data_IF_139512585879
#
_entry.id   IF_139512585879
#
_cell.length_a   1.000
_cell.length_b   1.000
_cell.length_c   1.000
_cell.angle_alpha   90.00
_cell.angle_beta   90.00
_cell.angle_gamma   90.00
#
_symmetry.space_group_name_H-M   'P 1'
#
loop_
_entity.id
_entity.type
_entity.pdbx_description
1 polymer ?
#
# COMPACT_ATOMS: atom_id res chain seq x y z
N UNK A 1 26.58 7.33 -37.60
CA UNK A 1 26.94 6.85 -36.57
C UNK A 1 27.58 7.62 -35.20
N UNK A 2 27.09 7.73 -34.35
CA UNK A 2 27.33 8.15 -33.12
C UNK A 2 27.25 7.81 -32.08
N UNK A 3 27.13 6.50 -31.53
CA UNK A 3 26.39 5.91 -30.72
C UNK A 3 26.76 6.42 -29.05
N UNK A 4 25.79 7.43 -28.93
CA UNK A 4 26.38 7.62 -27.39
C UNK A 4 26.16 6.45 -26.45
N UNK A 5 26.41 5.70 -25.88
CA UNK A 5 26.80 4.66 -24.77
C UNK A 5 26.11 5.71 -23.81
N UNK A 6 24.75 5.95 -23.65
CA UNK A 6 24.80 6.14 -21.61
C UNK A 6 24.81 5.37 -21.15
N UNK A 7 25.96 5.41 -20.26
CA UNK A 7 26.41 4.80 -19.11
C UNK A 7 25.73 4.25 -18.11
N UNK A 8 24.42 3.44 -18.07
CA UNK A 8 23.74 2.89 -17.16
C UNK A 8 24.19 3.73 -16.04
N UNK A 9 23.57 4.74 -15.05
CA UNK A 9 23.70 5.21 -13.53
C UNK A 9 23.48 3.68 -12.80
N UNK A 10 24.13 3.93 -11.72
CA UNK A 10 24.42 3.01 -10.51
C UNK A 10 23.42 3.40 -9.13
N UNK A 11 22.26 2.84 -8.86
CA UNK A 11 21.37 3.30 -8.14
C UNK A 11 21.39 2.41 -6.95
N UNK A 12 21.16 3.09 -5.77
CA UNK A 12 20.78 2.44 -4.15
C UNK A 12 20.10 3.43 -4.00
N UNK A 13 19.08 2.15 -3.93
CA UNK A 13 17.44 1.67 -3.27
C UNK A 13 17.66 1.17 -1.53
N UNK A 14 17.40 2.32 -1.00
CA UNK A 14 17.73 1.87 0.46
C UNK A 14 16.32 1.97 1.76
N UNK A 15 15.47 0.93 2.43
CA UNK A 15 14.31 0.81 3.09
C UNK A 15 14.86 0.46 4.43
N UNK A 16 13.98 0.05 5.70
CA UNK A 16 13.84 -0.58 6.29
C UNK A 16 14.30 -2.12 6.13
N UNK A 17 12.87 -2.26 4.90
CA UNK A 17 12.78 -3.74 4.62
C UNK A 17 12.98 -3.86 3.21
N UNK A 18 13.11 -5.07 2.56
CA UNK A 18 12.49 -5.11 1.39
C UNK A 18 12.12 -6.62 0.51
N UNK A 19 11.70 -6.70 -0.41
CA UNK A 19 11.06 -7.81 -1.29
C UNK A 19 9.97 -8.58 0.19
N UNK A 20 9.03 -8.14 0.72
CA UNK A 20 7.94 -8.47 0.96
C UNK A 20 6.53 -7.94 0.42
N UNK A 21 5.99 -8.15 0.89
CA UNK A 21 3.86 -7.82 0.29
C UNK A 21 3.48 -6.50 1.06
N UNK A 22 4.52 -5.76 1.50
CA UNK A 22 3.63 -4.05 2.26
C UNK A 22 4.14 -3.52 0.92
N UNK A 23 3.30 -1.96 0.90
CA UNK A 23 3.20 -1.11 0.16
C UNK A 23 4.45 -0.70 -0.35
N UNK A 24 5.30 -0.46 0.33
CA UNK A 24 6.64 0.47 -0.04
C UNK A 24 7.33 -0.71 -0.52
N UNK A 25 7.66 -1.92 -0.25
CA UNK A 25 8.36 -3.32 -0.80
C UNK A 25 8.05 -3.13 -2.24
N UNK A 26 6.48 -3.38 -2.22
CA UNK A 26 5.89 -3.59 -3.87
C UNK A 26 6.23 -1.97 -4.61
N UNK A 27 6.47 -0.98 -4.16
CA UNK A 27 7.16 0.03 -4.78
C UNK A 27 8.10 -0.36 -5.13
N UNK A 28 9.11 -0.42 -4.42
CA UNK A 28 10.62 -0.61 -4.80
C UNK A 28 10.67 -1.71 -5.70
N UNK A 29 9.99 -2.61 -5.37
CA UNK A 29 10.36 -3.69 -7.07
C UNK A 29 9.45 -2.73 -8.54
N UNK A 30 8.79 -2.38 -8.03
CA UNK A 30 8.62 -1.21 -9.30
C UNK A 30 9.62 -0.39 -10.22
N UNK A 31 9.98 0.56 -8.82
CA UNK A 31 10.99 1.59 -9.22
C UNK A 31 12.41 1.10 -9.80
N UNK A 32 12.70 -0.73 -9.13
CA UNK A 32 13.66 -1.23 -9.77
C UNK A 32 13.83 -1.53 -10.94
N UNK A 33 12.82 -1.67 -11.10
CA UNK A 33 11.88 -2.47 -12.60
C UNK A 33 12.31 -1.46 -13.33
N UNK A 34 11.45 -0.10 -13.45
CA UNK A 34 11.64 1.07 -14.10
C UNK A 34 13.37 1.51 -14.45
N UNK A 35 14.09 1.39 -13.50
CA UNK A 35 15.25 2.06 -13.68
C UNK A 35 16.24 0.98 -14.26
N UNK A 36 16.05 -0.56 -14.05
CA UNK A 36 16.62 -1.26 -15.19
C UNK A 36 16.53 -1.51 -17.07
N UNK A 37 15.13 -1.11 -16.47
CA UNK A 37 14.48 -1.14 -18.33
C UNK A 37 15.21 0.30 -19.37
N UNK A 38 15.71 1.24 -17.82
CA UNK A 38 16.32 2.54 -18.96
C UNK A 38 17.87 2.24 -18.65
N UNK A 39 17.84 0.73 -18.66
CA UNK A 39 19.71 0.77 -18.48
C UNK A 39 20.29 1.07 -17.16
N UNK A 40 19.76 0.94 -16.41
CA UNK A 40 20.27 1.35 -14.87
C UNK A 40 20.81 0.17 -14.41
N UNK A 41 21.76 0.33 -13.45
CA UNK A 41 22.43 -1.00 -12.14
C UNK A 41 21.58 -0.45 -11.07
N UNK A 42 20.75 -1.29 -10.41
CA UNK A 42 19.82 -1.21 -8.98
C UNK A 42 20.84 -1.75 -7.90
N UNK A 43 20.67 -1.30 -6.63
CA UNK A 43 21.75 -1.97 -5.40
C UNK A 43 20.35 -1.33 -4.78
N UNK A 44 19.92 -2.96 -3.66
CA UNK A 44 19.30 -2.44 -2.77
C UNK A 44 19.56 -2.97 -1.33
N UNK A 45 19.55 -2.30 -0.48
CA UNK A 45 20.06 -2.00 1.18
C UNK A 45 18.92 -1.87 2.09
N UNK A 46 18.99 -2.87 3.00
CA UNK A 46 18.03 -3.03 3.89
C UNK A 46 18.16 -3.79 5.06
N UNK A 47 17.51 -3.59 6.27
CA UNK A 47 17.79 -4.12 7.74
C UNK A 47 16.97 -5.59 7.74
N UNK A 48 15.69 -5.67 6.93
CA UNK A 48 15.39 -7.26 6.48
C UNK A 48 15.35 -7.72 4.80
N UNK A 49 15.58 -9.06 4.48
CA UNK A 49 14.70 -9.13 2.43
C UNK A 49 13.92 -10.07 3.19
N UNK A 50 12.59 -9.96 2.64
CA UNK A 50 11.24 -11.01 2.80
C UNK A 50 11.38 -12.61 1.67
N UNK A 51 11.83 -11.88 0.41
CA UNK A 51 11.88 -13.22 -0.38
C UNK A 51 13.17 -14.27 -0.18
N UNK A 52 13.11 -15.44 -0.13
CA UNK A 52 14.54 -16.19 -0.33
C UNK A 52 14.62 -16.29 -1.51
N UNK A 53 16.20 -15.64 -1.96
CA UNK A 53 16.96 -15.88 -3.38
C UNK A 53 17.12 -17.29 -3.72
N UNK A 54 16.80 -18.11 -2.74
CA UNK A 54 16.74 -20.02 -3.29
C UNK A 54 15.39 -20.60 -4.21
N UNK A 55 14.27 -19.49 -3.79
CA UNK A 55 13.24 -20.59 -4.56
C UNK A 55 12.32 -19.88 -5.77
N UNK A 56 12.99 -18.52 -5.87
CA UNK A 56 12.36 -17.94 -7.30
C UNK A 56 13.62 -16.89 -7.97
N UNK A 57 13.86 -17.41 -8.93
CA UNK A 57 14.22 -16.77 -10.31
C UNK A 57 15.76 -17.11 -10.51
N UNK A 58 15.89 -17.68 -11.57
CA UNK A 58 16.89 -17.83 -12.48
C UNK A 58 16.83 -16.53 -13.15
N UNK A 59 16.92 -15.56 -12.84
CA UNK A 59 16.67 -14.38 -13.49
C UNK A 59 17.72 -13.41 -13.47
N UNK A 60 18.67 -12.90 -14.64
CA UNK A 60 20.11 -12.70 -15.07
C UNK A 60 19.89 -11.03 -14.57
N UNK A 61 18.10 -10.38 -14.12
CA UNK A 61 18.35 -9.54 -13.88
C UNK A 61 17.90 -8.89 -12.01
N UNK A 62 18.07 -10.01 -11.48
CA UNK A 62 17.77 -9.28 -10.14
C UNK A 62 19.03 -8.68 -9.48
N UNK A 63 18.33 -7.50 -8.97
CA UNK A 63 18.83 -6.40 -8.03
C UNK A 63 19.94 -7.00 -6.92
N UNK A 64 20.94 -6.22 -6.92
CA UNK A 64 21.93 -6.74 -5.35
C UNK A 64 21.55 -6.75 -4.75
N UNK A 65 21.44 -6.93 -3.29
CA UNK A 65 20.61 -6.73 -1.98
C UNK A 65 21.99 -6.98 -0.99
N UNK A 66 21.85 -5.60 -0.09
CA UNK A 66 22.83 -5.84 0.86
C UNK A 66 21.87 -5.87 1.83
N UNK A 67 22.14 -6.51 2.80
CA UNK A 67 21.28 -6.36 4.59
C UNK A 67 22.45 -5.81 4.94
N UNK A 68 21.88 -4.83 5.93
CA UNK A 68 22.79 -4.14 7.07
C UNK A 68 22.03 -4.55 8.42
N UNK A 69 21.55 -5.68 9.11
CA UNK A 69 20.92 -5.89 9.89
C UNK A 69 20.42 -4.58 10.76
N UNK A 70 21.98 -3.48 11.25
CA UNK A 70 21.05 -2.62 12.15
C UNK A 70 20.22 -1.62 11.60
N UNK A 71 19.53 -1.95 10.22
CA UNK A 71 18.60 -1.08 9.80
C UNK A 71 17.21 -1.72 10.09
N UNK A 72 16.91 -3.00 10.74
CA UNK A 72 15.93 -3.66 11.40
C UNK A 72 15.37 -2.86 12.38
N UNK A 73 13.94 -1.55 12.10
CA UNK A 73 13.57 -1.28 13.06
C UNK A 73 12.30 -2.23 13.98
N UNK A 74 12.11 -3.37 13.73
CA UNK A 74 11.37 -4.39 14.62
C UNK A 74 12.68 -5.07 15.86
N UNK A 75 14.10 -4.65 15.95
CA UNK A 75 14.57 -4.86 17.15
C UNK A 75 13.79 -4.05 18.56
N UNK A 76 14.13 -4.41 19.67
CA UNK A 76 13.77 -3.98 21.16
C UNK A 76 14.98 -2.73 20.98
N UNK A 77 15.47 -2.43 20.59
CA UNK A 77 16.42 -1.12 20.86
C UNK A 77 15.92 0.09 19.80
N UNK A 78 15.73 -0.03 19.01
CA UNK A 78 15.12 0.92 17.29
C UNK A 78 13.11 0.73 17.90
N UNK A 79 12.54 0.35 18.49
CA UNK A 79 11.66 0.16 18.73
C UNK A 79 11.45 1.13 20.24
N UNK A 80 12.59 0.78 20.94
CA UNK A 80 12.19 1.81 21.77
C UNK A 80 12.77 3.39 21.82
N UNK A 81 14.04 3.16 20.74
CA UNK A 81 14.29 4.93 20.05
C UNK A 81 13.12 5.47 19.84
N UNK A 82 12.35 4.40 18.79
CA UNK A 82 10.96 5.33 18.08
C UNK A 82 10.09 6.10 19.48
N UNK A 83 9.56 5.06 20.62
CA UNK A 83 9.09 5.69 21.57
C UNK A 83 9.87 6.85 22.24
N UNK A 84 10.86 6.83 22.56
CA UNK A 84 11.73 7.50 23.26
C UNK A 84 11.37 9.04 22.60
N UNK A 85 11.87 8.86 21.15
CA UNK A 85 11.42 9.85 19.93
C UNK A 85 10.53 10.58 20.18
N UNK A 86 9.29 9.82 19.62
CA UNK A 86 7.57 10.10 19.23
C UNK A 86 6.29 9.69 20.65
N UNK A 87 6.37 9.44 21.70
CA UNK A 87 6.34 9.73 22.94
C UNK A 87 6.55 10.32 24.13
N UNK A 88 7.70 9.64 24.61
CA UNK A 88 8.10 9.75 25.83
C UNK A 88 9.61 9.31 26.32
N UNK A 89 10.18 10.03 26.97
CA UNK A 89 11.94 9.67 27.67
C UNK A 89 11.88 9.80 28.96
N UNK A 90 12.83 8.79 29.88
CA UNK A 90 12.54 9.25 30.77
C UNK A 90 13.96 9.59 31.76
N UNK A 91 14.82 9.51 30.53
CA UNK A 91 16.83 10.00 30.50
C UNK A 91 16.94 10.21 29.31
N UNK A 92 16.70 11.57 29.16
CA UNK A 92 17.28 12.72 28.16
C UNK A 92 18.79 12.36 27.25
N UNK A 93 19.59 12.53 28.25
CA UNK A 93 21.09 11.81 28.46
C UNK A 93 21.82 10.28 27.73
N UNK A 94 20.50 9.19 28.46
CA UNK A 94 21.03 8.16 27.95
C UNK A 94 20.39 7.76 26.44
N UNK A 95 19.15 8.50 26.84
CA UNK A 95 18.71 8.18 24.83
C UNK A 95 19.65 9.57 23.95
N UNK A 96 19.93 10.12 24.23
CA UNK A 96 20.86 10.94 23.28
C UNK A 96 22.23 10.39 22.89
N UNK A 97 22.82 10.08 24.20
CA UNK A 97 24.14 8.81 23.83
C UNK A 97 23.67 7.77 22.78
N UNK A 98 22.66 7.12 23.17
CA UNK A 98 22.41 5.94 22.34
C UNK A 98 21.83 6.29 20.61
N UNK A 99 21.02 7.61 20.91
CA UNK A 99 21.02 7.71 19.34
C UNK A 99 21.92 7.96 18.41
N UNK A 100 23.16 8.45 19.13
CA UNK A 100 24.20 8.97 18.23
C UNK A 100 24.95 7.47 18.30
N UNK A 101 25.22 7.47 19.12
CA UNK A 101 26.20 5.89 18.97
C UNK A 101 25.74 4.77 18.03
N UNK A 102 24.30 4.55 17.39
CA UNK A 102 23.62 3.73 16.62
C UNK A 102 24.01 4.93 15.80
N UNK A 103 23.62 5.83 15.63
CA UNK A 103 24.03 6.86 14.34
C UNK A 103 25.50 6.34 13.92
N UNK A 104 26.51 6.68 14.61
CA UNK A 104 27.93 6.41 13.88
C UNK A 104 28.24 4.93 13.24
N UNK A 105 27.82 3.85 14.32
CA UNK A 105 27.57 2.56 13.71
C UNK A 105 27.23 2.38 12.39
N UNK A 106 26.14 2.99 12.32
CA UNK A 106 25.75 2.70 10.68
C UNK A 106 25.76 3.50 9.82
N UNK A 107 26.44 4.95 10.28
CA UNK A 107 26.70 5.86 9.07
C UNK A 107 28.36 4.90 8.60
N UNK A 108 28.95 4.23 8.96
CA UNK A 108 30.29 3.72 8.85
C UNK A 108 29.94 2.42 7.77
N UNK A 109 28.87 2.11 7.56
CA UNK A 109 28.68 0.83 6.82
C UNK A 109 27.36 1.43 5.88
N UNK A 110 26.79 2.57 5.95
CA UNK A 110 26.35 3.03 4.37
C UNK A 110 26.76 3.76 3.87
N UNK A 111 28.06 4.31 4.43
CA UNK A 111 29.17 5.06 3.82
C UNK A 111 30.06 3.94 2.82
N UNK A 112 30.08 2.92 3.36
CA UNK A 112 31.09 1.30 2.58
C UNK A 112 29.85 1.34 1.82
N UNK A 113 28.69 0.84 2.07
CA UNK A 113 27.35 0.17 0.67
C UNK A 113 27.82 1.03 -0.01
N UNK A 114 27.78 2.91 -0.41
CA UNK A 114 27.72 3.51 -1.41
C UNK A 114 29.06 3.92 -1.82
N UNK A 115 30.25 3.59 -1.40
CA UNK A 115 31.23 3.33 -1.93
C UNK A 115 31.81 2.06 -2.76
N UNK A 116 31.60 1.19 -2.43
CA UNK A 116 32.14 -0.15 -2.77
C UNK A 116 31.20 -0.66 -3.82
N UNK A 117 29.47 -0.16 -3.65
CA UNK A 117 28.97 -0.22 -4.99
C UNK A 117 28.89 1.00 -5.89
N UNK A 118 29.48 1.94 -5.90
CA UNK A 118 30.12 3.08 -7.19
C UNK A 118 28.76 3.93 -7.11
N UNK A 119 28.11 4.25 -6.11
CA UNK A 119 26.84 4.60 -5.98
C UNK A 119 26.56 6.33 -6.71
N UNK A 120 26.12 6.30 -8.02
CA UNK A 120 25.51 7.54 -8.39
C UNK A 120 24.74 8.72 -8.18
N UNK A 121 23.76 7.29 -7.31
CA UNK A 121 21.95 7.88 -6.43
C UNK A 121 21.75 7.12 -5.43
N UNK A 122 21.71 7.78 -4.71
CA UNK A 122 20.87 6.73 -3.41
C UNK A 122 19.50 7.38 -2.96
N UNK A 123 18.37 6.21 -3.22
CA UNK A 123 17.02 6.75 -3.10
C UNK A 123 16.68 6.49 -1.70
N UNK A 124 16.42 6.92 -0.37
CA UNK A 124 15.90 6.72 0.53
C UNK A 124 14.48 6.06 0.69
N UNK A 125 13.92 5.37 0.91
CA UNK A 125 12.19 4.66 0.79
C UNK A 125 11.97 5.09 2.51
N UNK A 126 11.41 5.86 2.42
CA UNK A 126 10.64 6.60 3.80
C UNK A 126 11.79 6.43 5.09
N UNK A 127 12.70 6.21 5.10
CA UNK A 127 13.97 6.43 6.02
C UNK A 127 13.54 8.09 6.66
N UNK A 128 13.47 8.65 5.85
CA UNK A 128 13.38 10.05 6.57
C UNK A 128 12.06 11.13 6.29
N UNK A 129 11.48 9.91 6.49
CA UNK A 129 9.80 10.54 6.45
C UNK A 129 9.29 10.21 7.70
N UNK A 130 9.02 8.78 7.83
CA UNK A 130 7.82 7.75 8.59
C UNK A 130 8.58 7.82 10.26
N UNK A 131 10.08 8.06 10.28
CA UNK A 131 10.48 8.35 11.27
C UNK A 131 10.83 6.84 12.33
N UNK A 132 10.37 5.77 11.71
CA UNK A 132 10.58 4.53 12.63
C UNK A 132 12.10 4.21 12.91
N UNK A 133 13.47 4.69 12.62
CA UNK A 133 14.65 4.42 12.99
C UNK A 133 15.09 5.66 12.95
N UNK A 134 15.11 6.91 14.07
CA UNK A 134 15.61 7.79 14.25
C UNK A 134 17.43 7.24 13.96
N UNK A 135 17.93 7.00 14.84
CA UNK A 135 19.26 6.64 14.19
C UNK A 135 19.52 6.36 13.54
N UNK A 136 18.85 5.36 11.89
CA UNK A 136 19.26 5.42 10.66
C UNK A 136 18.69 6.68 10.02
N UNK A 137 17.88 7.48 10.17
CA UNK A 137 18.05 9.01 9.53
C UNK A 137 18.82 9.93 9.72
N UNK A 138 19.80 9.71 10.84
CA UNK A 138 20.86 10.81 11.12
C UNK A 138 22.06 9.74 10.35
N UNK A 139 22.24 8.55 10.54
CA UNK A 139 23.46 7.81 9.63
C UNK A 139 23.18 7.82 7.82
N UNK A 140 22.01 8.05 7.91
CA UNK A 140 22.04 8.40 6.31
C UNK A 140 22.05 9.56 5.77
N UNK A 141 22.03 10.67 6.42
CA UNK A 141 22.08 11.59 6.20
C UNK A 141 23.32 12.55 6.35
N UNK A 142 24.21 11.64 7.13
CA UNK A 142 25.67 11.62 7.12
C UNK A 142 26.38 11.20 6.45
N UNK A 143 26.42 9.84 5.90
CA UNK A 143 26.50 8.98 4.46
C UNK A 143 26.48 9.72 3.98
N UNK A 144 25.56 10.14 3.23
CA UNK A 144 25.24 10.93 1.94
C UNK A 144 25.93 12.20 1.44
N UNK A 145 25.89 13.00 2.92
CA UNK A 145 27.01 14.05 3.01
C UNK A 145 28.12 14.23 2.47
N UNK A 146 29.02 13.06 2.95
CA UNK A 146 30.16 12.61 3.44
C UNK A 146 30.58 12.85 1.87
N UNK A 147 29.77 11.25 1.63
CA UNK A 147 29.89 10.78 -0.10
C UNK A 147 29.88 11.60 -0.86
N UNK A 148 29.41 12.89 -0.86
CA UNK A 148 28.27 13.44 -1.66
C UNK A 148 27.53 12.94 -2.89
N UNK A 149 26.92 11.51 -2.38
CA UNK A 149 26.63 11.33 -3.58
C UNK A 149 24.76 11.99 -3.60
N UNK A 150 24.41 11.79 -4.86
CA UNK A 150 22.95 12.49 -5.29
C UNK A 150 22.06 11.80 -4.39
N UNK A 151 20.96 12.86 -4.11
CA UNK A 151 19.73 12.02 -3.41
C UNK A 151 18.29 12.20 -4.06
N UNK A 152 17.64 11.23 -4.53
CA UNK A 152 16.25 11.01 -4.59
C UNK A 152 15.54 10.45 -3.68
N UNK A 153 15.41 11.61 -2.98
CA UNK A 153 14.19 10.67 -0.99
C UNK A 153 12.88 10.62 -1.65
N UNK A 154 11.96 9.05 -1.47
CA UNK A 154 10.68 9.23 -2.17
C UNK A 154 9.92 8.81 -0.43
N UNK A 155 8.87 9.42 -0.61
CA UNK A 155 8.31 9.54 0.88
C UNK A 155 7.13 9.17 1.03
N UNK A 156 6.35 8.35 1.43
CA UNK A 156 4.84 7.27 1.40
C UNK A 156 4.20 7.79 2.36
N UNK A 157 4.80 8.24 3.34
CA UNK A 157 3.98 8.69 4.51
C UNK A 157 4.98 9.12 5.77
N UNK A 158 4.28 10.40 6.23
CA UNK A 158 5.26 10.90 7.11
C UNK A 158 4.98 10.46 9.07
N UNK A 159 5.86 10.86 9.70
CA UNK A 159 5.35 10.98 10.85
C UNK A 159 4.39 11.77 11.57
N UNK A 160 4.27 12.75 11.34
CA UNK A 160 2.80 13.19 11.57
C UNK A 160 1.57 13.21 10.98
N UNK A 161 1.58 11.46 10.30
CA UNK A 161 0.04 11.51 9.30
C UNK A 161 -0.59 9.93 10.38
N UNK A 162 0.84 9.60 11.29
CA UNK A 162 0.36 8.14 12.22
C UNK A 162 -0.76 8.60 13.09
N UNK A 163 -1.70 7.79 13.31
CA UNK A 163 -2.75 7.81 14.19
C UNK A 163 -2.93 8.03 15.60
N UNK A 164 -1.83 7.59 16.29
CA UNK A 164 -1.31 7.53 17.67
C UNK A 164 -1.16 9.08 17.86
N UNK A 165 -1.41 9.71 18.43
CA UNK A 165 -0.89 10.86 19.30
C UNK A 165 0.69 11.13 19.22
N UNK A 166 1.40 11.93 18.14
CA UNK A 166 2.32 11.93 18.20
C UNK A 166 2.79 13.12 19.09
N UNK A 167 4.59 12.61 19.93
CA UNK A 167 5.03 14.07 20.93
C UNK A 167 5.74 13.91 20.58
N UNK A 168 6.64 14.76 19.88
CA UNK A 168 8.45 14.99 20.15
C UNK A 168 8.59 15.32 21.56
N UNK A 169 9.48 14.48 22.22
CA UNK A 169 9.26 13.88 23.73
C UNK A 169 10.42 14.62 24.60
N UNK A 170 11.33 15.57 23.75
CA UNK A 170 12.57 16.40 24.53
C UNK A 170 12.80 17.21 23.36
N UNK A 171 13.88 18.49 24.12
CA UNK A 171 14.19 19.63 22.35
C UNK A 171 15.20 18.76 21.76
N UNK A 172 15.96 17.54 22.12
CA UNK A 172 16.29 16.67 21.15
C UNK A 172 15.59 16.00 20.29
N UNK A 173 14.67 15.49 20.31
CA UNK A 173 13.60 14.90 19.68
C UNK A 173 13.20 15.70 18.53
N UNK A 174 12.77 17.28 18.62
CA UNK A 174 12.30 18.34 18.07
C UNK A 174 13.46 18.50 17.40
N UNK A 175 14.59 19.22 16.98
CA UNK A 175 15.88 19.37 16.78
C UNK A 175 16.48 18.10 15.53
N UNK A 176 16.13 16.88 15.96
CA UNK A 176 16.42 15.85 15.40
C UNK A 176 15.25 15.32 13.78
N UNK A 177 14.19 15.55 14.93
CA UNK A 177 12.47 15.89 13.85
C UNK A 177 12.66 16.74 12.38
N UNK A 178 13.68 17.92 12.71
CA UNK A 178 13.24 19.33 11.94
C UNK A 178 14.58 18.41 10.61
N UNK A 179 15.98 18.16 11.62
CA UNK A 179 17.31 18.08 10.82
C UNK A 179 17.38 17.17 9.87
N UNK A 180 16.44 15.69 10.35
CA UNK A 180 16.23 14.43 9.60
C UNK A 180 15.73 13.65 8.90
N UNK A 181 13.96 14.65 9.52
CA UNK A 181 13.16 13.86 8.81
C UNK A 181 11.76 15.03 8.27
N UNK A 182 12.63 15.31 7.02
CA UNK A 182 13.61 14.81 6.04
C UNK A 182 14.16 16.01 6.12
N UNK A 183 15.81 15.94 5.71
CA UNK A 183 16.95 16.67 5.71
C UNK A 183 16.79 17.99 5.02
N UNK A 184 16.79 19.14 4.99
CA UNK A 184 16.41 20.38 4.15
C UNK A 184 17.71 20.71 3.25
N UNK A 185 18.33 19.48 3.05
CA UNK A 185 19.74 19.83 1.71
C UNK A 185 18.75 20.44 0.65
N UNK A 186 18.96 21.94 0.07
CA UNK A 186 18.64 22.41 -1.06
C UNK A 186 19.06 21.34 -2.27
N UNK A 187 20.06 20.24 -2.61
CA UNK A 187 20.50 19.59 -3.17
C UNK A 187 19.84 18.60 -3.40
N UNK A 188 19.13 17.91 -2.10
CA UNK A 188 18.13 16.89 -2.11
C UNK A 188 16.66 16.88 -3.16
N UNK A 189 16.63 15.96 -4.35
CA UNK A 189 15.50 16.01 -4.88
C UNK A 189 14.22 15.11 -3.59
N UNK A 190 13.36 15.70 -3.45
CA UNK A 190 12.10 15.23 -2.73
C UNK A 190 11.10 14.62 -3.08
N UNK A 191 10.21 13.19 -3.67
CA UNK A 191 9.38 12.67 -4.25
C UNK A 191 8.57 12.51 -3.22
N UNK A 192 6.79 12.47 -3.32
CA UNK A 192 5.89 12.32 -2.54
C UNK A 192 5.28 11.70 -3.63
N UNK A 193 3.79 10.88 -2.64
CA UNK A 193 2.95 10.08 -3.24
C UNK A 193 1.49 10.63 -3.47
N UNK A 194 1.53 11.77 -2.74
CA UNK A 194 -0.05 12.97 -3.05
C UNK A 194 0.51 14.43 -2.76
N UNK A 195 -0.20 15.08 -3.56
CA UNK A 195 -0.22 16.65 -3.50
C UNK A 195 -0.51 17.09 -1.58
N UNK A 196 -1.69 16.10 -1.12
CA UNK A 196 -1.27 16.72 0.17
C UNK A 196 -0.41 16.77 1.03
N UNK A 197 0.31 15.32 1.07
CA UNK A 197 1.63 15.30 1.32
C UNK A 197 2.80 16.58 0.86
N UNK A 198 2.77 16.77 -0.82
CA UNK A 198 3.50 18.41 -1.18
C UNK A 198 3.28 18.89 0.22
N UNK A 199 1.88 19.46 -0.12
CA UNK A 199 1.60 20.94 0.46
C UNK A 199 2.17 20.53 2.12
N UNK A 200 1.72 19.61 2.91
CA UNK A 200 1.95 19.39 4.61
C UNK A 200 3.68 19.28 4.26
N UNK A 201 4.29 18.92 3.61
CA UNK A 201 5.94 18.61 3.48
C UNK A 201 6.11 20.27 3.34
N UNK A 202 5.59 21.03 2.48
CA UNK A 202 6.33 22.47 2.08
C UNK A 202 5.90 23.41 3.12
N UNK A 203 4.70 23.10 3.70
CA UNK A 203 3.83 24.12 4.55
C UNK A 203 4.53 23.84 6.48
N UNK A 204 4.79 22.74 6.33
CA UNK A 204 5.77 21.75 7.71
C UNK A 204 7.39 22.54 8.06
N UNK A 205 7.71 22.10 6.83
CA UNK A 205 9.36 22.22 6.79
C UNK A 205 9.97 23.14 5.44
N UNK A 206 9.34 23.90 4.92
CA UNK A 206 9.53 24.56 3.22
C UNK A 206 10.49 23.89 2.20
N UNK A 207 10.08 22.21 2.38
CA UNK A 207 11.00 21.80 1.72
C UNK A 207 9.66 21.38 0.13
N UNK A 208 9.83 21.62 -1.13
CA UNK A 208 9.47 20.85 -2.30
C UNK A 208 9.09 19.84 -2.42
N UNK A 209 8.52 19.08 -3.12
CA UNK A 209 8.65 17.83 -3.37
C UNK A 209 7.96 17.81 -5.06
N UNK A 210 8.79 16.89 -5.92
CA UNK A 210 7.92 15.91 -7.16
C UNK A 210 6.25 15.19 -6.52
N UNK A 211 5.80 15.37 -6.84
CA UNK A 211 4.36 14.42 -7.01
C UNK A 211 4.33 12.82 -7.78
N UNK A 212 4.66 11.89 -7.02
CA UNK A 212 4.48 10.80 -7.92
C UNK A 212 3.58 9.44 -7.46
N UNK A 213 2.86 9.78 -8.20
CA UNK A 213 1.91 8.55 -7.24
C UNK A 213 2.08 6.77 -7.85
N UNK A 214 1.65 6.07 -6.23
CA UNK A 214 1.92 4.66 -6.64
C UNK A 214 1.33 4.22 -7.96
N UNK A 215 2.18 3.13 -8.49
CA UNK A 215 1.65 2.56 -10.24
C UNK A 215 0.99 0.80 -9.43
N UNK A 216 1.03 0.52 -10.72
CA UNK A 216 0.81 -0.94 -10.79
C UNK A 216 1.28 -1.58 -12.01
N UNK A 217 1.47 -3.18 -12.04
CA UNK A 217 1.77 -3.70 -13.14
C UNK A 217 0.95 -4.12 -14.15
N UNK A 218 0.00 -2.95 -15.14
CA UNK A 218 -1.02 -3.54 -15.61
C UNK A 218 -0.59 -4.37 -16.91
N UNK A 219 0.47 -4.02 -17.52
CA UNK A 219 0.79 -4.78 -18.70
C UNK A 219 1.43 -6.31 -18.18
N UNK A 220 1.56 -6.67 -16.57
CA UNK A 220 1.79 -8.29 -16.55
C UNK A 220 0.94 -9.17 -16.24
N UNK A 221 0.75 -10.62 -15.81
CA UNK A 221 -0.63 -11.31 -15.95
C UNK A 221 -1.57 -11.17 -15.47
N UNK A 222 -2.65 -11.39 -16.08
CA UNK A 222 -4.27 -11.36 -15.42
C UNK A 222 -4.00 -12.00 -14.51
N UNK A 223 -5.26 -11.53 -13.70
CA UNK A 223 -5.23 -12.10 -12.34
C UNK A 223 -6.73 -13.08 -12.62
N UNK A 224 -6.67 -14.52 -13.34
CA UNK A 224 -7.53 -15.48 -14.02
C UNK A 224 -7.82 -16.64 -12.83
N UNK A 225 -8.84 -17.21 -13.49
CA UNK A 225 -8.74 -18.58 -12.46
C UNK A 225 -8.37 -19.25 -13.14
N UNK A 226 -7.48 -20.05 -12.67
CA UNK A 226 -6.83 -21.23 -13.39
C UNK A 226 -6.72 -22.06 -12.19
N UNK A 227 -5.93 -23.35 -12.81
CA UNK A 227 -5.61 -24.95 -12.41
C UNK A 227 -5.43 -24.92 -10.69
N UNK A 228 -4.36 -23.12 -10.00
CA UNK A 228 -4.38 -23.38 -9.07
C UNK A 228 -5.34 -23.02 -8.32
N UNK A 229 -6.30 -21.95 -8.44
CA UNK A 229 -6.88 -21.12 -8.01
C UNK A 229 -8.98 -21.63 -7.95
N UNK A 230 -9.04 -22.82 -9.03
CA UNK A 230 -10.31 -23.46 -9.20
C UNK A 230 -10.92 -23.57 -8.41
N UNK A 231 -10.33 -24.59 -7.03
CA UNK A 231 -10.86 -24.40 -5.95
C UNK A 231 -10.99 -24.22 -4.82
N UNK A 232 -10.78 -23.12 -4.90
CA UNK A 232 -10.56 -21.52 -4.00
C UNK A 232 -12.11 -21.10 -3.36
N UNK A 233 -13.15 -21.60 -4.70
CA UNK A 233 -14.59 -21.15 -4.02
C UNK A 233 -15.11 -22.15 -2.92
N UNK A 234 -14.89 -23.56 -3.49
CA UNK A 234 -15.12 -24.89 -2.54
C UNK A 234 -14.38 -25.07 -1.16
N UNK A 235 -12.80 -24.41 -1.47
CA UNK A 235 -11.53 -24.36 -0.32
C UNK A 235 -12.22 -23.43 0.92
N UNK A 236 -13.19 -22.63 0.71
CA UNK A 236 -13.57 -21.24 1.94
C UNK A 236 -15.51 -21.30 1.50
N UNK A 237 -15.73 -22.65 1.07
CA UNK A 237 -17.38 -22.62 1.27
C UNK A 237 -18.25 -22.00 0.88
N UNK A 238 -18.46 -21.77 -0.17
CA UNK A 238 -18.56 -20.39 -1.43
C UNK A 238 -19.46 -21.03 -2.32
N UNK A 239 -20.67 -20.77 -2.73
CA UNK A 239 -20.88 -21.78 -3.76
C UNK A 239 -21.00 -20.84 -5.26
N UNK A 240 -21.29 -22.10 -6.08
CA UNK A 240 -20.83 -21.12 -7.65
C UNK A 240 -21.26 -19.95 -8.03
N UNK A 241 -22.41 -19.86 -7.37
CA UNK A 241 -23.33 -18.43 -7.74
C UNK A 241 -23.54 -17.34 -6.71
N UNK A 242 -22.71 -17.69 -5.89
CA UNK A 242 -22.62 -16.66 -4.40
C UNK A 242 -21.93 -15.31 -4.92
N UNK A 243 -22.77 -14.53 -4.63
CA UNK A 243 -22.13 -13.03 -5.00
C UNK A 243 -20.65 -12.84 -4.05
N UNK A 244 -19.38 -12.39 -4.36
CA UNK A 244 -18.13 -12.28 -3.66
C UNK A 244 -18.13 -10.64 -3.21
N UNK A 245 -18.17 -10.19 -2.77
CA UNK A 245 -18.30 -9.17 -2.05
C UNK A 245 -16.66 -8.83 -1.41
N UNK A 246 -15.61 -8.53 -2.10
CA UNK A 246 -14.39 -8.80 -1.69
C UNK A 246 -13.88 -6.96 -0.78
N UNK A 247 -13.12 -7.37 0.21
CA UNK A 247 -12.73 -6.42 1.18
C UNK A 247 -11.11 -6.81 1.72
N UNK A 248 -10.00 -6.48 0.27
CA UNK A 248 -8.91 -6.82 0.12
C UNK A 248 -7.87 -5.49 1.00
N UNK A 249 -8.76 -5.11 1.85
CA UNK A 249 -7.18 -4.52 2.92
C UNK A 249 -7.02 -5.11 4.42
N UNK A 250 -5.92 -5.03 5.02
CA UNK A 250 -5.86 -5.18 6.14
C UNK A 250 -6.88 -4.99 7.35
N UNK A 251 -7.02 -6.02 8.24
CA UNK A 251 -8.82 -4.92 8.78
C UNK A 251 -8.33 -4.24 10.21
N UNK A 252 -8.19 -3.02 9.98
CA UNK A 252 -7.95 -1.61 11.15
C UNK A 252 -9.17 -0.62 10.69
N UNK A 253 -9.50 -0.08 11.92
CA UNK A 253 -10.62 1.13 11.65
C UNK A 253 -10.41 1.82 10.99
N UNK A 254 -9.37 2.02 10.14
CA UNK A 254 -9.10 3.15 9.46
C UNK A 254 -9.48 2.44 7.74
N UNK A 255 -9.66 1.53 8.11
CA UNK A 255 -9.96 0.77 6.69
C UNK A 255 -12.15 0.91 6.35
N UNK A 256 -12.37 1.24 7.67
CA UNK A 256 -14.00 1.65 7.43
C UNK A 256 -15.08 0.45 7.24
N UNK A 257 -14.30 -1.00 7.37
CA UNK A 257 -14.74 -2.23 6.69
C UNK A 257 -16.62 -2.29 7.15
N UNK A 258 -16.97 -1.63 8.25
CA UNK A 258 -18.22 -1.50 8.57
C UNK A 258 -19.24 -0.96 7.77
N UNK A 259 -18.63 -0.37 6.92
CA UNK A 259 -20.13 0.17 5.36
C UNK A 259 -19.34 -0.41 4.47
N UNK A 260 -18.61 -1.62 4.62
CA UNK A 260 -19.16 -3.27 3.53
C UNK A 260 -20.40 -3.56 3.89
N UNK A 261 -19.87 -3.53 5.74
CA UNK A 261 -21.28 -4.21 5.99
C UNK A 261 -22.50 -4.27 5.63
N UNK A 262 -22.60 -2.37 6.24
CA UNK A 262 -23.78 -1.84 5.34
C UNK A 262 -24.37 -1.89 4.19
N UNK A 263 -23.07 -1.97 2.88
CA UNK A 263 -23.51 -2.25 1.52
C UNK A 263 -24.05 -3.62 1.59
N UNK A 264 -23.38 -4.58 1.64
CA UNK A 264 -23.89 -6.04 2.05
C UNK A 264 -25.19 -6.49 2.60
N UNK A 265 -25.32 -5.73 3.73
CA UNK A 265 -26.99 -5.97 4.52
C UNK A 265 -27.94 -4.88 3.61
N UNK A 266 -27.69 -3.93 2.95
CA UNK A 266 -28.29 -3.28 1.84
C UNK A 266 -28.98 -4.01 0.47
N UNK A 267 -27.54 -5.04 0.27
CA UNK A 267 -28.02 -5.74 -0.96
C UNK A 267 -28.50 -7.21 -0.49
N UNK A 268 -28.21 -7.94 0.59
CA UNK A 268 -29.11 -8.81 1.45
C UNK A 268 -30.60 -8.49 1.59
N UNK A 269 -30.89 -7.23 1.88
CA UNK A 269 -32.58 -7.17 1.27
C UNK A 269 -32.90 -6.90 0.40
N UNK A 270 -32.07 -7.11 -0.63
CA UNK A 270 -32.45 -7.06 -2.22
C UNK A 270 -32.67 -8.58 -2.67
N UNK A 271 -32.02 -9.65 -1.76
CA UNK A 271 -31.65 -10.43 -2.08
C UNK A 271 -32.87 -11.55 -3.19
N UNK A 272 -34.24 -11.40 -2.81
CA UNK A 272 -35.18 -12.05 -3.47
C UNK A 272 -35.23 -11.41 -4.46
N UNK A 273 -35.12 -10.33 -5.04
CA UNK A 273 -35.36 -9.39 -6.31
C UNK A 273 -34.22 -10.00 -7.63
N UNK A 274 -33.18 -10.73 -6.54
CA UNK A 274 -32.14 -11.33 -7.50
C UNK A 274 -32.10 -12.75 -7.95
N UNK A 275 -33.45 -13.33 -7.54
CA UNK A 275 -33.85 -14.87 -7.84
C UNK A 275 -33.99 -15.14 -8.97
N UNK A 276 -33.50 -16.15 -9.87
CA UNK A 276 -33.72 -16.31 -11.18
C UNK A 276 -33.34 -15.21 -12.34
N UNK A 277 -32.50 -14.38 -11.86
CA UNK A 277 -31.85 -13.56 -12.36
C UNK A 277 -30.41 -14.43 -12.87
N UNK A 278 -30.43 -13.75 -14.14
CA UNK A 278 -28.66 -14.01 -14.49
C UNK A 278 -27.57 -12.67 -14.04
N UNK A 279 -26.80 -13.29 -13.25
CA UNK A 279 -25.33 -11.99 -13.23
C UNK A 279 -24.59 -12.01 -14.14
N UNK A 280 -23.93 -10.76 -13.97
CA UNK A 280 -23.22 -10.08 -14.87
C UNK A 280 -21.76 -11.56 -15.59
N UNK A 281 -21.63 -12.21 -14.56
CA UNK A 281 -20.43 -13.64 -14.54
C UNK A 281 -21.22 -14.49 -15.43
N UNK A 282 -23.25 -14.62 -15.68
CA UNK A 282 -23.45 -15.27 -16.76
C UNK A 282 -24.23 -16.65 -16.07
N UNK A 283 -23.84 -16.46 -14.60
CA UNK A 283 -24.52 -17.91 -13.45
C UNK A 283 -26.03 -16.78 -13.10
N UNK A 284 -27.14 -17.94 -12.77
CA UNK A 284 -28.05 -17.57 -12.84
C UNK A 284 -28.14 -17.93 -10.67
N UNK A 285 -28.72 -16.99 -10.23
CA UNK A 285 -28.79 -16.53 -8.93
C UNK A 285 -29.83 -17.28 -8.35
N UNK A 286 -30.13 -18.05 -7.50
CA UNK A 286 -31.07 -18.69 -6.74
C UNK A 286 -31.47 -18.54 -5.44
N UNK A 287 -32.61 -19.36 -4.87
CA UNK A 287 -32.66 -18.60 -3.31
C UNK A 287 -31.70 -19.57 -2.25
N UNK A 288 -30.77 -19.92 -2.46
CA UNK A 288 -29.75 -20.80 -1.92
C UNK A 288 -28.70 -20.23 -1.96
N UNK A 289 -28.34 -18.97 -3.16
CA UNK A 289 -27.50 -18.16 -3.10
C UNK A 289 -26.84 -17.02 -1.95
N UNK A 290 -25.96 -16.75 -1.45
CA UNK A 290 -25.66 -16.15 -0.43
C UNK A 290 -24.67 -14.68 -1.09
N UNK A 291 -24.80 -13.64 -0.83
CA UNK A 291 -24.42 -12.37 -0.60
C UNK A 291 -23.20 -12.45 0.37
N UNK A 292 -21.99 -12.73 0.21
CA UNK A 292 -20.61 -12.94 1.49
C UNK A 292 -19.71 -12.27 1.06
N UNK A 293 -19.66 -11.15 2.42
CA UNK A 293 -18.29 -10.05 2.41
C UNK A 293 -17.37 -11.11 2.48
N UNK A 294 -15.89 -11.13 2.06
CA UNK A 294 -14.87 -11.85 2.00
C UNK A 294 -13.53 -11.01 2.49
N UNK A 295 -13.18 -11.00 3.46
CA UNK A 295 -12.24 -10.88 4.00
C UNK A 295 -10.69 -11.12 3.70
N UNK A 296 -10.11 -10.75 2.57
CA UNK A 296 -8.71 -10.77 2.36
C UNK A 296 -7.60 -10.87 3.14
N UNK A 297 -7.49 -9.09 3.81
CA UNK A 297 -6.45 -9.18 4.54
C UNK A 297 -6.65 -10.25 5.98
N UNK A 298 -5.50 -9.21 6.75
CA UNK A 298 -5.37 -9.65 7.97
C UNK A 298 -5.44 -8.76 9.50
N UNK A 299 -5.70 -9.04 10.20
CA UNK A 299 -6.13 -8.08 11.53
C UNK A 299 -5.04 -8.30 12.58
N UNK A 300 -3.65 -8.36 12.48
CA UNK A 300 -2.51 -8.29 13.38
C UNK A 300 -1.84 -7.04 13.99
N UNK A 301 -2.21 -5.98 12.18
CA UNK A 301 -1.89 -4.90 12.73
C UNK A 301 -3.08 -3.90 13.27
N UNK A 302 -4.40 -4.58 13.66
CA UNK A 302 -5.26 -3.97 14.54
C UNK A 302 -4.86 -2.84 16.31
N UNK A 303 -3.91 -1.96 16.64
CA UNK A 303 -3.67 -1.60 17.42
C UNK A 303 -4.58 -1.43 18.53
N UNK A 304 -5.74 -1.74 18.10
CA UNK A 304 -7.20 -1.66 19.13
C UNK A 304 -7.53 -3.36 19.66
N UNK A 305 -7.13 -4.25 18.98
CA UNK A 305 -7.01 -5.55 18.98
C UNK A 305 -8.48 -6.02 19.48
N UNK A 306 -9.55 -5.24 18.84
CA UNK A 306 -11.20 -5.24 19.11
C UNK A 306 -12.04 -4.89 17.86
N UNK A 307 -11.43 -4.60 16.74
CA UNK A 307 -11.79 -4.16 15.83
C UNK A 307 -12.58 -5.49 15.26
N UNK A 308 -12.26 -6.09 14.16
CA UNK A 308 -12.44 -7.73 14.07
C UNK A 308 -13.64 -8.07 14.68
N UNK A 309 -13.58 -8.30 15.93
CA UNK A 309 -14.74 -8.41 17.01
C UNK A 309 -15.99 -7.16 16.82
N UNK A 310 -15.61 -6.45 16.65
CA UNK A 310 -16.40 -5.41 16.67
C UNK A 310 -17.50 -5.28 15.22
N UNK A 311 -16.62 -6.07 14.29
CA UNK A 311 -17.07 -6.10 12.68
C UNK A 311 -17.78 -7.33 12.78
N UNK A 312 -17.48 -8.28 13.56
CA UNK A 312 -18.17 -9.93 13.67
C UNK A 312 -19.64 -9.45 14.30
N UNK A 313 -20.08 -8.44 15.47
CA UNK A 313 -20.76 -8.38 16.16
C UNK A 313 -22.00 -7.13 15.31
N UNK A 314 -21.42 -6.23 14.47
CA UNK A 314 -22.21 -5.81 13.59
C UNK A 314 -22.94 -6.63 12.21
N UNK A 315 -21.70 -7.85 11.67
CA UNK A 315 -22.24 -9.05 10.80
C UNK A 315 -23.56 -9.30 11.44
N UNK A 316 -23.36 -9.91 12.74
CA UNK A 316 -24.49 -10.95 13.11
C UNK A 316 -25.85 -10.18 13.36
N UNK A 317 -25.47 -8.97 13.89
CA UNK A 317 -26.65 -7.67 13.71
C UNK A 317 -27.67 -8.01 12.74
N UNK A 318 -26.71 -7.36 11.79
CA UNK A 318 -27.01 -7.44 10.42
C UNK A 318 -27.96 -8.50 9.62
N UNK A 319 -27.53 -9.92 10.43
CA UNK A 319 -27.28 -11.32 9.60
C UNK A 319 -26.59 -11.27 7.88
N UNK A 320 -25.59 -10.87 7.72
CA UNK A 320 -24.62 -10.82 7.19
C UNK A 320 -23.48 -11.81 6.61
N UNK A 321 -23.40 -12.59 6.23
CA UNK A 321 -22.16 -13.54 5.94
C UNK A 321 -21.06 -12.94 5.65
N UNK A 322 -20.48 -12.86 7.05
CA UNK A 322 -18.91 -12.38 6.62
C UNK A 322 -17.67 -13.57 6.75
N UNK A 323 -16.82 -14.10 5.72
CA UNK A 323 -16.22 -14.77 6.25
C UNK A 323 -14.20 -13.93 6.18
N UNK A 324 -13.65 -14.60 7.47
CA UNK A 324 -12.49 -14.17 6.93
C UNK A 324 -11.13 -15.29 6.51
N UNK A 325 -10.74 -15.14 5.33
CA UNK A 325 -9.72 -16.18 4.13
C UNK A 325 -8.46 -15.63 4.70
N UNK A 326 -8.14 -14.37 5.76
CA UNK A 326 -6.49 -14.10 5.56
C UNK A 326 -5.30 -14.82 6.28
N UNK A 327 -5.92 -15.79 6.94
CA UNK A 327 -4.95 -17.11 7.19
C UNK A 327 -4.35 -17.96 6.44
N UNK A 328 -5.10 -18.26 5.08
CA UNK A 328 -4.94 -18.64 3.65
C UNK A 328 -4.81 -17.89 2.62
N UNK A 329 -4.42 -16.52 3.14
CA UNK A 329 -3.82 -15.63 1.88
C UNK A 329 -2.59 -15.01 2.02
N UNK A 330 -1.83 -15.56 1.53
CA UNK A 330 0.23 -15.64 1.86
C UNK A 330 0.94 -14.50 0.17
N UNK A 331 2.13 -14.03 0.50
CA UNK A 331 2.19 -13.91 -0.67
C UNK A 331 2.81 -14.29 -2.04
N UNK A 332 3.16 -15.60 -2.01
CA UNK A 332 3.06 -16.81 -2.85
C UNK A 332 2.22 -17.42 -2.92
N UNK A 333 1.78 -18.13 -3.98
CA UNK A 333 0.59 -19.67 -3.50
C UNK A 333 1.82 -20.75 -3.33
N UNK A 334 1.02 -21.48 -2.35
CA UNK A 334 1.75 -22.12 -1.39
C UNK A 334 1.36 -23.75 -0.72
N UNK A 335 1.17 -25.09 -1.43
CA UNK A 335 1.07 -26.34 -1.36
C UNK A 335 1.10 -26.66 0.61
N UNK A 336 1.28 -26.73 1.44
CA UNK A 336 1.77 -27.29 2.62
C UNK A 336 1.13 -28.57 3.07
N UNK A 337 1.15 -29.48 2.24
CA UNK A 337 0.07 -30.40 2.61
C UNK A 337 -1.15 -30.38 2.46
N UNK A 338 -1.92 -30.52 4.13
CA UNK A 338 -3.48 -30.05 4.19
C UNK A 338 -3.65 -28.61 4.38
N UNK A 339 -2.71 -28.10 4.12
CA UNK A 339 -3.25 -26.00 3.89
C UNK A 339 -2.69 -25.57 2.49
N UNK A 340 -3.37 -25.52 1.61
CA UNK A 340 -3.59 -25.16 0.49
C UNK A 340 -3.51 -23.44 0.63
N UNK A 341 -2.65 -22.54 0.30
CA UNK A 341 -2.87 -21.07 0.33
C UNK A 341 -2.81 -20.81 -0.92
N UNK A 342 -3.08 -19.63 -1.24
CA UNK A 342 -3.91 -18.73 -2.18
C UNK A 342 -3.15 -17.20 -2.48
N UNK A 343 -2.79 -16.76 -3.18
CA UNK A 343 -2.41 -14.86 -2.84
C UNK A 343 -3.38 -14.06 -3.05
N UNK A 344 -3.66 -12.59 -2.71
CA UNK A 344 -4.73 -12.50 -2.89
C UNK A 344 -5.17 -11.88 -4.48
N UNK A 345 -4.33 -12.18 -5.44
CA UNK A 345 -4.92 -12.27 -6.98
C UNK A 345 -6.19 -12.93 -6.85
N UNK A 346 -5.55 -14.13 -5.99
CA UNK A 346 -6.50 -15.51 -6.48
C UNK A 346 -8.11 -14.72 -6.03
N UNK A 347 -7.92 -14.22 -4.35
CA UNK A 347 -9.33 -13.51 -4.23
C UNK A 347 -9.93 -12.36 -4.87
N UNK A 348 -9.40 -11.92 -5.57
CA UNK A 348 -9.60 -10.78 -6.56
C UNK A 348 -10.54 -11.43 -7.92
N UNK A 349 -9.61 -12.48 -8.16
CA UNK A 349 -10.30 -13.41 -9.99
C UNK A 349 -11.17 -14.06 -9.48
N UNK A 350 -11.95 -14.10 -8.09
CA UNK A 350 -13.17 -14.74 -7.66
C UNK A 350 -14.05 -13.65 -7.62
N UNK A 351 -13.90 -12.57 -7.47
CA UNK A 351 -14.36 -11.30 -6.52
C UNK A 351 -15.87 -10.56 -7.66
N UNK A 352 -17.01 -10.42 -7.35
CA UNK A 352 -18.05 -10.01 -7.68
C UNK A 352 -18.27 -7.98 -8.21
N UNK A 353 -17.67 -8.00 -6.99
CA UNK A 353 -17.46 -6.54 -6.50
C UNK A 353 -16.49 -6.00 -4.97
N UNK A 354 -15.78 -5.18 -5.39
CA UNK A 354 -14.65 -4.95 -4.77
C UNK A 354 -15.07 -3.89 -3.59
N UNK A 355 -15.42 -3.87 -2.37
CA UNK A 355 -15.66 -2.27 -1.17
C UNK A 355 -14.11 -1.96 -0.99
N UNK A 356 -13.96 -0.90 -1.17
CA UNK A 356 -13.18 0.04 -0.65
C UNK A 356 -13.31 1.29 0.47
N UNK A 357 -14.27 1.15 1.28
CA UNK A 357 -14.83 2.28 2.33
C UNK A 357 -14.03 2.68 2.97
N UNK A 358 -12.43 2.59 2.81
CA UNK A 358 -11.41 3.62 3.45
C UNK A 358 -11.65 4.88 3.65
N UNK A 359 -11.27 5.44 4.60
CA UNK A 359 -11.84 6.81 5.28
C UNK A 359 -10.75 7.44 4.95
N UNK A 360 -9.36 6.81 5.31
CA UNK A 360 -8.05 7.34 5.52
C UNK A 360 -7.30 6.78 4.37
N UNK A 361 -5.95 6.96 3.83
CA UNK A 361 -5.45 6.23 3.03
C UNK A 361 -4.13 7.40 2.41
N UNK A 362 -2.98 6.95 2.39
CA UNK A 362 -2.01 7.70 1.76
C UNK A 362 -1.29 8.04 0.52
N UNK A 363 -1.88 6.67 -0.70
CA UNK A 363 -2.37 6.73 -1.65
C UNK A 363 -4.16 5.94 -2.25
N UNK A 364 -3.70 4.84 -2.32
CA UNK A 364 -5.05 3.70 -1.93
C UNK A 364 -4.70 2.51 -3.34
N UNK A 365 -3.43 1.49 -3.45
CA UNK A 365 -3.35 0.49 -3.51
C UNK A 365 -4.18 -0.66 -4.24
N UNK A 366 -5.74 -0.95 -3.36
CA UNK A 366 -6.99 -1.53 -3.09
C UNK A 366 -7.66 -1.24 -4.76
N UNK A 367 -7.97 0.34 -4.98
CA UNK A 367 -8.02 0.76 -5.97
C UNK A 367 -7.19 0.27 -7.78
N UNK A 368 -6.19 0.17 -7.57
CA UNK A 368 -5.36 0.04 -8.48
C UNK A 368 -5.34 -1.34 -9.00
N UNK A 369 -5.84 -2.29 -7.63
CA UNK A 369 -5.97 -3.74 -7.63
C UNK A 369 -7.32 -3.49 -8.08
N UNK A 370 -8.15 -3.34 -7.60
CA UNK A 370 -9.99 -3.89 -7.66
C UNK A 370 -9.48 -3.34 -9.53
N UNK A 371 -9.07 -2.40 -10.15
CA UNK A 371 -9.44 -2.23 -11.88
C UNK A 371 -8.21 -3.02 -12.23
N UNK A 372 -6.71 -3.41 -11.98
CA UNK A 372 -6.41 -4.69 -12.95
C UNK A 372 -7.03 -5.47 -12.67
N UNK A 373 -7.93 -6.13 -11.83
CA UNK A 373 -8.69 -7.47 -11.63
C UNK A 373 -9.85 -7.43 -12.57
N UNK A 374 -10.06 -5.90 -12.84
CA UNK A 374 -11.64 -5.37 -13.54
C UNK A 374 -12.87 -6.22 -12.65
N UNK A 375 -12.71 -5.86 -11.63
CA UNK A 375 -13.81 -6.01 -10.60
C UNK A 375 -14.37 -4.20 -10.44
N UNK A 376 -15.89 -3.95 -10.31
CA UNK A 376 -16.00 -3.00 -10.30
C UNK A 376 -16.26 -2.64 -8.36
N UNK A 377 -16.29 -1.43 -8.19
CA UNK A 377 -15.89 -1.02 -6.89
C UNK A 377 -16.61 -0.05 -5.84
N UNK A 378 -16.97 -0.10 -4.78
CA UNK A 378 -17.14 0.53 -4.18
C UNK A 378 -16.77 1.02 -3.21
N UNK A 379 -16.38 2.58 -3.46
CA UNK A 379 -15.54 3.25 -2.89
C UNK A 379 -16.14 4.49 -1.55
N UNK A 380 -15.27 5.08 -0.70
CA UNK A 380 -15.53 6.31 0.19
C UNK A 380 -14.68 7.09 -0.53
N UNK A 381 -15.06 8.08 -0.73
CA UNK A 381 -14.08 9.09 -1.61
C UNK A 381 -13.09 9.50 -0.51
N UNK A 382 -12.09 8.91 0.19
CA UNK A 382 -11.03 9.78 0.61
C UNK A 382 -10.05 10.35 0.16
N UNK A 383 -9.94 11.92 1.34
CA UNK A 383 -9.00 13.01 0.84
C UNK A 383 -8.21 12.75 -0.18
N UNK A 384 -7.22 11.93 -0.51
CA UNK A 384 -6.22 11.60 -1.64
C UNK A 384 -7.00 11.80 -2.73
N UNK A 385 -7.86 10.40 -2.93
CA UNK A 385 -8.93 10.04 -3.70
C UNK A 385 -9.75 11.43 -4.06
N UNK A 386 -10.09 12.32 -3.53
CA UNK A 386 -10.92 13.44 -4.02
C UNK A 386 -9.66 14.68 -4.61
N UNK A 387 -9.14 14.34 -4.22
CA UNK A 387 -8.21 15.66 -4.47
C UNK A 387 -7.06 15.42 -5.78
N UNK A 388 -6.78 14.27 -5.52
CA UNK A 388 -5.83 13.95 -6.84
C UNK A 388 -6.42 12.73 -8.13
N UNK A 389 -7.27 12.08 -7.32
CA UNK A 389 -7.89 10.66 -8.32
C UNK A 389 -8.88 10.70 -8.82
N UNK A 390 -10.01 11.72 -8.63
CA UNK A 390 -11.41 11.75 -9.13
C UNK A 390 -11.23 12.42 -10.11
N UNK A 391 -10.28 13.39 -10.59
CA UNK A 391 -9.95 14.18 -11.88
C UNK A 391 -9.59 13.23 -13.20
N UNK A 392 -9.32 11.96 -12.59
CA UNK A 392 -8.60 10.99 -13.93
C UNK A 392 -10.17 10.93 -14.35
N UNK A 393 -11.14 10.73 -13.64
CA UNK A 393 -12.42 10.47 -14.17
C UNK A 393 -12.39 8.79 -14.04
N UNK A 394 -11.66 7.96 -12.78
CA UNK A 394 -12.63 6.99 -12.51
C UNK A 394 -14.16 6.52 -12.45
N UNK A 395 -15.05 5.82 -12.71
CA UNK A 395 -16.21 5.49 -12.63
C UNK A 395 -16.07 4.27 -11.46
N UNK A 396 -16.54 4.73 -10.23
CA UNK A 396 -16.57 4.02 -8.97
C UNK A 396 -18.19 3.79 -8.29
N UNK A 397 -18.61 3.40 -7.29
CA UNK A 397 -19.75 3.49 -6.76
C UNK A 397 -19.46 3.70 -5.45
N UNK A 398 -19.91 5.38 -5.54
CA UNK A 398 -19.53 6.23 -4.33
C UNK A 398 -20.14 5.99 -3.05
N UNK A 399 -19.69 5.98 -1.86
CA UNK A 399 -20.12 6.14 -0.76
C UNK A 399 -19.94 7.37 -0.26
N UNK A 400 -19.73 8.39 -0.93
CA UNK A 400 -19.40 9.90 -0.89
C UNK A 400 -18.20 10.13 0.09
N UNK A 401 -18.00 11.23 0.49
CA UNK A 401 -16.93 11.41 0.84
C UNK A 401 -16.23 12.18 3.01
N UNK A 402 -17.86 11.82 3.26
CA UNK A 402 -18.53 12.22 4.67
C UNK A 402 -18.67 11.41 5.21
N UNK A 403 -18.05 11.18 6.36
CA UNK A 403 -18.56 10.56 7.82
C UNK A 403 -19.48 11.42 8.33
N UNK A 404 -20.88 11.14 8.34
CA UNK A 404 -21.99 11.45 9.37
C UNK A 404 -22.01 11.74 10.67
N UNK A 405 -21.77 10.11 11.44
CA UNK A 405 -21.36 9.72 12.95
C UNK A 405 -20.68 8.80 13.08
N UNK A 406 -20.27 8.12 14.17
CA UNK A 406 -19.62 7.41 14.95
C UNK A 406 -21.17 6.41 15.51
N UNK A 407 -20.56 5.31 15.73
CA UNK A 407 -21.89 4.60 16.70
C UNK A 407 -21.14 4.49 18.18
N UNK A 408 -21.82 3.67 19.06
CA UNK A 408 -21.35 3.54 20.18
C UNK A 408 -19.68 2.61 20.64
N UNK A 409 -19.91 1.93 19.10
CA UNK A 409 -18.24 0.54 19.02
C UNK A 409 -17.44 1.33 18.17
N UNK A 410 -17.37 2.80 17.92
CA UNK A 410 -16.79 3.47 17.20
C UNK A 410 -16.21 3.00 15.94
N UNK A 411 -17.63 2.35 15.39
CA UNK A 411 -17.85 2.14 13.83
C UNK A 411 -18.24 3.72 13.15
N UNK A 412 -18.03 3.69 11.75
CA UNK A 412 -18.11 4.73 11.26
C UNK A 412 -19.34 4.74 10.31
N UNK A 413 -20.52 5.69 10.41
CA UNK A 413 -21.50 5.60 10.11
C UNK A 413 -21.62 6.98 8.87
N UNK A 414 -22.38 6.36 7.90
CA UNK A 414 -22.42 7.59 6.97
C UNK A 414 -24.48 7.44 6.62
N UNK A 415 -24.70 8.33 5.68
CA UNK A 415 -26.09 8.28 5.18
C UNK A 415 -27.16 6.67 5.32
N UNK A 416 -27.84 6.45 5.32
CA UNK A 416 -28.42 5.35 5.13
C UNK A 416 -28.99 5.76 3.28
N UNK A 417 -29.19 6.85 3.01
CA UNK A 417 -29.75 7.16 1.50
C UNK A 417 -28.34 6.48 0.87
N UNK A 418 -27.41 7.35 0.91
CA UNK A 418 -26.18 6.92 0.39
C UNK A 418 -25.55 5.59 0.56
N UNK A 419 -26.22 4.56 1.41
CA UNK A 419 -26.03 3.03 1.55
C UNK A 419 -27.07 2.49 0.42
N UNK A 420 -28.30 2.99 0.14
CA UNK A 420 -29.12 2.45 -0.53
C UNK A 420 -28.93 2.55 -1.74
N UNK A 421 -28.34 4.23 -2.37
CA UNK A 421 -28.30 4.40 -3.82
C UNK A 421 -26.71 3.65 -4.49
N UNK A 422 -25.91 3.15 -3.53
CA UNK A 422 -24.56 2.32 -4.10
C UNK A 422 -24.97 1.37 -4.25
N UNK A 423 -25.75 0.29 -2.78
CA UNK A 423 -26.29 -1.37 -3.15
C UNK A 423 -27.04 -1.19 -4.73
N UNK A 424 -27.94 0.03 -4.81
CA UNK A 424 -28.87 -0.18 -6.35
C UNK A 424 -28.07 -0.10 -7.41
N UNK A 425 -26.77 0.79 -7.27
CA UNK A 425 -25.66 1.22 -8.32
C UNK A 425 -24.98 -0.16 -8.41
N UNK A 426 -24.67 -0.63 -7.38
CA UNK A 426 -23.69 -2.25 -7.06
C UNK A 426 -24.68 -3.76 -8.18
N UNK A 427 -25.85 -3.19 -7.74
CA UNK A 427 -26.94 -4.48 -8.33
C UNK A 427 -27.05 -4.36 -10.11
N UNK A 428 -26.73 -2.90 -10.37
CA UNK A 428 -26.45 -2.56 -11.97
C UNK A 428 -25.74 -3.43 -12.23
N UNK A 429 -24.59 -3.19 -12.38
CA UNK A 429 -23.33 -3.61 -12.57
C UNK A 429 -23.20 -5.68 -12.20
N UNK A 430 -23.98 -5.64 -11.17
CA UNK A 430 -23.89 -7.10 -10.42
C UNK A 430 -24.85 -8.30 -11.73
N UNK A 431 -26.00 -7.20 -12.29
CA UNK A 431 -26.88 -7.68 -13.29
C UNK A 431 -26.60 -7.65 -14.70
N UNK A 432 -26.24 -6.21 -14.86
CA UNK A 432 -25.90 -5.90 -16.33
C UNK A 432 -24.02 -6.16 -16.75
N UNK A 433 -23.99 -7.10 -17.31
CA UNK A 433 -22.59 -7.34 -18.02
C UNK A 433 -22.46 -6.59 -18.75
N UNK A 434 -22.99 -5.65 -19.67
CA UNK A 434 -22.44 -4.63 -20.72
C UNK A 434 -22.24 -3.22 -19.59
N UNK A 435 -22.99 -2.86 -18.66
CA UNK A 435 -22.71 -2.11 -17.98
C UNK A 435 -21.49 -2.21 -16.78
N UNK A 436 -21.32 -2.92 -16.09
CA UNK A 436 -20.19 -3.54 -16.08
C UNK A 436 -19.14 -3.86 -16.74
N UNK A 437 -18.55 -4.17 -18.02
CA UNK A 437 -17.55 -4.33 -18.58
C UNK A 437 -17.50 -2.79 -19.18
N UNK A 438 -17.97 -1.73 -19.40
CA UNK A 438 -17.99 -0.55 -19.74
C UNK A 438 -17.39 0.48 -18.47
N UNK A 439 -17.77 0.09 -17.10
CA UNK A 439 -17.03 0.58 -16.26
C UNK A 439 -15.65 0.23 -15.85
N UNK A 440 -15.52 -1.05 -16.00
CA UNK A 440 -14.08 -1.98 -15.60
C UNK A 440 -12.82 -1.51 -16.46
N UNK A 441 -13.74 -1.62 -18.15
CA UNK A 441 -12.23 -1.05 -19.30
C UNK A 441 -12.63 0.15 -19.29
N UNK A 442 -13.28 0.78 -18.57
CA UNK A 442 -12.90 2.43 -18.27
C UNK A 442 -11.80 2.40 -17.57
N UNK A 443 -11.68 1.91 -16.61
CA UNK A 443 -11.25 2.32 -15.36
C UNK A 443 -10.09 1.38 -15.22
N UNK A 444 -9.71 0.71 -16.16
CA UNK A 444 -8.67 -0.10 -16.60
C UNK A 444 -7.72 1.12 -17.76
N UNK A 445 -8.15 1.38 -18.54
CA UNK A 445 -8.01 2.30 -19.70
C UNK A 445 -7.29 3.77 -18.75
N UNK A 446 -7.64 4.48 -17.72
CA UNK A 446 -7.29 5.66 -17.28
C UNK A 446 -5.96 5.12 -16.73
N UNK A 447 -6.14 3.60 -15.53
CA UNK A 447 -5.12 3.90 -14.64
C UNK A 447 -3.69 3.05 -16.04
N UNK A 448 -4.09 2.52 -16.62
CA UNK A 448 -2.63 1.67 -17.69
C UNK A 448 -2.35 3.53 -18.05
N UNK A 449 -3.06 4.51 -18.55
CA UNK A 449 -2.71 5.84 -18.71
C UNK A 449 -1.43 6.50 -17.87
N UNK A 450 -2.69 6.32 -16.37
CA UNK A 450 -2.00 7.41 -15.66
C UNK A 450 -0.77 6.61 -14.45
N UNK A 451 -1.24 5.24 -14.05
CA UNK A 451 -0.66 4.66 -12.94
C UNK A 451 0.18 3.66 -13.23
N UNK A 452 0.71 3.28 -14.84
CA UNK A 452 1.30 2.04 -14.94
C UNK A 452 2.69 2.53 -14.77
N UNK A 453 3.61 1.18 -15.03
CA UNK A 453 4.87 1.21 -15.06
C UNK A 453 5.21 2.61 -16.08
N UNK A 454 4.74 2.12 -17.24
CA UNK A 454 5.12 3.14 -18.17
C UNK A 454 5.14 4.53 -17.59
N UNK A 455 4.16 5.00 -17.03
CA UNK A 455 3.32 6.14 -16.52
C UNK A 455 4.46 6.60 -15.31
N UNK A 456 5.35 5.67 -14.35
CA UNK A 456 6.45 5.71 -13.86
C UNK A 456 7.38 5.86 -14.32
N UNK A 457 7.61 5.69 -15.47
CA UNK A 457 9.19 5.88 -16.17
C UNK A 457 8.71 7.13 -16.74
N UNK A 458 7.65 7.77 -17.32
CA UNK A 458 7.56 9.10 -17.68
C UNK A 458 7.52 10.09 -16.60
N UNK A 459 6.86 9.99 -15.13
CA UNK A 459 7.34 10.41 -13.88
C UNK A 459 8.48 10.61 -13.48
N UNK A 460 9.42 9.71 -13.53
CA UNK A 460 10.71 9.71 -13.21
C UNK A 460 11.97 10.03 -14.57
N UNK A 461 11.31 10.59 -15.77
CA UNK A 461 12.10 11.33 -16.35
C UNK A 461 13.50 12.43 -16.33
N UNK A 462 12.50 13.26 -15.74
CA UNK A 462 12.77 14.75 -15.21
C UNK A 462 14.00 14.47 -14.36
N UNK A 463 13.52 13.64 -13.06
CA UNK A 463 14.57 13.54 -12.15
C UNK A 463 15.87 12.81 -12.53
N UNK A 464 15.74 11.58 -13.59
CA UNK A 464 16.80 11.21 -14.28
C UNK A 464 17.67 11.35 -15.18
N UNK A 465 17.12 12.45 -15.83
CA UNK A 465 17.87 13.24 -16.99
C UNK A 465 18.62 14.10 -16.23
N UNK A 466 18.21 14.65 -14.78
CA UNK A 466 19.48 15.42 -14.36
C UNK A 466 20.49 14.65 -13.49
N UNK A 467 20.86 13.62 -14.07
CA UNK A 467 21.74 12.48 -13.39
C UNK A 467 23.09 12.61 -14.37
N UNK A 468 22.72 13.16 -15.96
CA UNK A 468 23.32 13.18 -17.16
C UNK A 468 24.84 13.92 -16.77
#
# INVERSE_FOLDING_TARGET
MTGHAVTGKRIGIIHFKTGDTDGVSLEIDKWTHVFQQAGHIVFLCSGRHGRNQQSDTTDENTAAVTIIDELDYHTEEAMRMNRETFDSVSDEASYHHELLRQADRLQGKLEAWIRDNRLDVVIPQNIWSVGLHPAAAIALARAVEHTAVRVLAQHHDFYWERTKDIRLSCPMAIEFADMYLPPHNPSYVHVVINSLAKEALAKRKGIDAAVIPNVLDFAGPEWEIDAWNADFRTAFDLAPSDIIVLQATRVIPRKGIELAIDIVAALQRRKESLIGKTLSTGKVFSASNRIVLVLAGYAQDDDTGTYLKRLEQKADMESITMLSIGDRITATRANRGSNKTYTLWDAYAHADLVTYPSYWEGWGNQLLEAVKARVPIVLFEYPVYTKDIASSGFSVISLGKTIDSWSEHDLAQIKDETIQEAADLALVVLLDRQKKKNMVESNYRIARQYYSLESLASYLEPMMSDWS
#
